data_IF_045279600644
#
_entry.id   IF_045279600644
#
_cell.length_a   1.000
_cell.length_b   1.000
_cell.length_c   1.000
_cell.angle_alpha   90.00
_cell.angle_beta   90.00
_cell.angle_gamma   90.00
#
_symmetry.space_group_name_H-M   'P 1'
#
loop_
_entity.id
_entity.type
_entity.pdbx_description
1 polymer ?
#
# COMPACT_ATOMS: atom_id res chain seq x y z
N UNK A 1 -2.88 -20.48 -3.54
CA UNK A 1 -3.12 -19.11 -3.77
C UNK A 1 -4.56 -18.48 -4.46
N UNK A 2 -5.10 -17.71 -3.46
CA UNK A 2 -6.59 -17.29 -3.74
C UNK A 2 -6.41 -16.01 -3.32
N UNK A 3 -7.45 -15.12 -4.10
CA UNK A 3 -6.98 -13.81 -4.44
C UNK A 3 -8.83 -12.90 -4.06
N UNK A 4 -8.29 -12.00 -3.21
CA UNK A 4 -10.05 -10.77 -3.07
C UNK A 4 -9.13 -9.35 -3.74
N UNK A 5 -9.92 -9.04 -4.45
CA UNK A 5 -10.18 -7.80 -5.14
C UNK A 5 -11.09 -6.93 -4.22
N UNK A 6 -10.85 -5.36 -3.57
CA UNK A 6 -11.33 -4.65 -3.15
C UNK A 6 -11.40 -3.29 -4.29
N UNK A 7 -12.93 -3.18 -4.59
CA UNK A 7 -12.88 -1.85 -5.12
C UNK A 7 -13.01 -0.53 -3.90
N UNK A 8 -11.95 0.42 -4.53
CA UNK A 8 -11.83 1.16 -3.38
C UNK A 8 -11.60 2.47 -4.14
N UNK A 9 -12.96 3.38 -3.12
CA UNK A 9 -13.33 5.04 -3.92
C UNK A 9 -12.39 6.11 -2.94
N UNK A 10 -11.43 6.51 -3.44
CA UNK A 10 -11.11 7.85 -2.31
C UNK A 10 -12.04 8.82 -2.80
N UNK A 11 -12.00 9.35 -1.46
CA UNK A 11 -12.73 10.53 -1.27
C UNK A 11 -12.20 12.01 -1.33
N UNK A 12 -11.06 11.76 -0.90
CA UNK A 12 -10.21 13.07 -0.61
C UNK A 12 -8.51 12.86 -2.15
N UNK A 13 -8.39 13.69 -1.92
CA UNK A 13 -6.65 13.43 -2.10
C UNK A 13 -5.91 12.70 -1.37
N UNK A 14 -4.95 12.11 -1.82
CA UNK A 14 -3.91 10.99 -1.02
C UNK A 14 -2.65 11.32 -0.78
N UNK A 15 -1.78 11.13 0.16
CA UNK A 15 -0.52 11.17 0.12
C UNK A 15 0.39 10.03 1.17
N UNK A 16 1.00 9.46 0.09
CA UNK A 16 1.52 8.09 0.63
C UNK A 16 3.19 8.53 -0.17
N UNK A 17 4.07 8.94 1.20
CA UNK A 17 5.04 9.88 1.32
C UNK A 17 6.30 8.81 0.69
N UNK A 18 7.05 8.76 -0.48
CA UNK A 18 8.07 8.20 -1.13
C UNK A 18 9.39 8.13 0.44
N UNK A 19 9.47 9.18 0.90
CA UNK A 19 10.93 9.64 1.50
C UNK A 19 10.14 9.74 2.60
N UNK A 20 10.23 8.76 4.15
CA UNK A 20 9.97 8.84 4.91
C UNK A 20 10.67 9.99 5.97
N UNK A 21 10.36 10.76 6.81
CA UNK A 21 10.65 12.20 7.08
C UNK A 21 11.14 13.63 6.04
N UNK A 22 10.88 13.39 5.06
CA UNK A 22 11.22 14.07 3.99
C UNK A 22 10.29 15.83 4.33
N UNK A 23 10.92 17.16 5.16
CA UNK A 23 9.73 17.98 5.06
C UNK A 23 9.74 18.55 4.04
N UNK A 24 10.62 19.01 3.31
CA UNK A 24 10.49 19.94 2.13
C UNK A 24 9.63 19.25 0.46
N UNK A 25 9.93 18.02 0.50
CA UNK A 25 9.45 17.46 -0.95
C UNK A 25 9.19 16.68 -0.22
N UNK A 26 7.56 16.62 -0.41
CA UNK A 26 6.98 15.31 0.26
C UNK A 26 6.15 14.64 -1.18
N UNK A 27 6.83 13.95 -1.74
CA UNK A 27 6.36 13.02 -3.23
C UNK A 27 5.67 11.77 -2.43
N UNK A 28 5.07 11.78 -3.71
CA UNK A 28 3.62 10.45 -3.32
C UNK A 28 4.20 9.30 -4.49
N UNK A 29 3.42 8.13 -3.97
CA UNK A 29 3.42 7.24 -4.94
C UNK A 29 1.96 7.35 -5.67
N UNK A 30 2.17 6.99 -6.99
CA UNK A 30 0.63 6.85 -7.47
C UNK A 30 -0.18 6.11 -7.58
N UNK A 31 -0.16 5.53 -6.68
CA UNK A 31 -0.75 4.09 -6.23
C UNK A 31 -0.82 3.88 -4.17
N UNK A 32 -1.41 3.09 -3.86
CA UNK A 32 -1.47 2.90 -2.27
C UNK A 32 -0.30 1.39 -1.99
N UNK A 33 0.44 1.76 -1.33
CA UNK A 33 1.99 0.73 -1.22
C UNK A 33 1.57 -0.45 -0.73
N UNK A 34 1.79 -1.41 -0.57
CA UNK A 34 1.75 -2.37 -0.02
C UNK A 34 1.15 -2.81 1.59
N UNK A 35 2.37 -2.11 2.14
CA UNK A 35 2.38 -1.90 3.87
C UNK A 35 1.13 -0.93 4.06
N UNK A 36 1.25 0.23 3.57
CA UNK A 36 -0.07 1.02 3.69
C UNK A 36 -1.28 0.18 3.20
N UNK A 37 -1.78 -0.72 2.48
CA UNK A 37 -2.88 -0.96 1.52
C UNK A 37 -2.73 -1.85 3.42
N UNK A 38 -1.82 -3.00 3.54
CA UNK A 38 -2.23 -3.67 4.91
C UNK A 38 -2.88 -3.10 6.23
N UNK A 39 -2.07 -1.68 6.77
CA UNK A 39 -2.43 -0.88 7.58
C UNK A 39 -3.97 -0.32 7.22
N UNK A 40 -4.74 0.20 6.32
CA UNK A 40 -5.92 0.54 6.23
C UNK A 40 -6.69 -0.42 6.03
N UNK A 41 -6.38 -2.05 5.59
CA UNK A 41 -7.67 -3.01 5.64
C UNK A 41 -7.30 -3.47 6.70
N UNK A 42 -6.14 -3.44 7.86
CA UNK A 42 -6.43 -3.66 9.49
C UNK A 42 -7.42 -2.76 10.21
N UNK A 43 -7.41 -1.58 9.70
CA UNK A 43 -8.38 -0.87 10.44
C UNK A 43 -9.85 -0.93 9.56
N UNK A 44 -9.72 -1.11 8.87
CA UNK A 44 -11.00 -1.47 8.17
C UNK A 44 -12.07 -2.16 8.87
N UNK A 45 -10.95 -3.35 9.19
CA UNK A 45 -11.90 -4.48 9.83
C UNK A 45 -11.34 -3.92 11.36
N UNK A 46 -11.27 -3.48 12.17
CA UNK A 46 -11.58 -3.23 13.58
C UNK A 46 -12.56 -2.29 13.17
N UNK A 47 -12.75 -1.41 13.03
CA UNK A 47 -14.10 -0.93 12.15
C UNK A 47 -15.54 -1.52 12.10
N UNK A 48 -15.29 -2.60 11.27
CA UNK A 48 -16.55 -3.20 10.75
C UNK A 48 -16.27 -4.08 12.04
N UNK A 49 -15.92 -4.19 13.11
CA UNK A 49 -15.99 -4.93 14.17
C UNK A 49 -16.42 -3.93 15.82
N UNK A 50 -16.37 -2.81 15.38
CA UNK A 50 -16.91 -1.99 16.59
C UNK A 50 -15.62 -1.62 17.45
N UNK A 51 -14.46 -1.85 16.80
CA UNK A 51 -13.39 -1.76 17.72
C UNK A 51 -12.86 -0.37 17.43
N UNK A 52 -12.37 0.38 18.47
CA UNK A 52 -11.63 1.53 18.87
C UNK A 52 -10.20 1.20 18.03
N UNK A 53 -10.14 2.63 16.97
CA UNK A 53 -8.55 2.50 16.48
C UNK A 53 -7.61 2.94 17.47
N UNK A 54 -7.10 2.26 17.52
CA UNK A 54 -5.72 2.87 18.67
C UNK A 54 -4.78 4.11 18.09
N UNK A 55 -4.37 4.75 19.39
CA UNK A 55 -3.92 5.82 19.01
C UNK A 55 -2.22 5.77 18.95
N UNK A 56 -1.77 5.81 17.27
CA UNK A 56 -0.53 5.43 17.46
C UNK A 56 0.62 6.57 17.38
N UNK A 57 0.10 7.49 18.28
CA UNK A 57 0.85 8.78 18.61
C UNK A 57 1.97 8.62 19.82
N UNK A 58 0.91 7.62 20.88
CA UNK A 58 1.44 7.59 22.42
C UNK A 58 2.66 7.62 22.59
N UNK A 59 3.60 6.57 21.63
CA UNK A 59 4.57 6.07 21.94
C UNK A 59 5.49 6.75 20.77
N UNK A 60 6.35 7.67 20.58
CA UNK A 60 7.29 8.04 19.77
C UNK A 60 8.47 7.05 20.03
N UNK A 61 8.89 6.54 21.02
CA UNK A 61 10.33 5.86 20.79
C UNK A 61 9.86 4.42 20.04
N UNK A 62 8.89 3.22 20.34
CA UNK A 62 8.21 2.62 19.88
C UNK A 62 6.77 2.41 19.44
N UNK A 63 6.55 3.15 18.24
CA UNK A 63 5.23 3.12 17.85
C UNK A 63 4.71 1.55 17.49
N UNK A 64 3.68 1.67 17.95
CA UNK A 64 2.37 0.32 17.54
C UNK A 64 1.95 0.07 16.29
N UNK A 65 2.81 -1.04 15.62
CA UNK A 65 2.10 -1.19 13.98
C UNK A 65 1.03 -1.95 14.07
N UNK A 66 -0.33 -1.57 13.20
CA UNK A 66 -1.63 -2.29 13.29
C UNK A 66 -1.42 -2.77 11.45
N UNK A 67 -1.19 -4.06 10.91
CA UNK A 67 -1.34 -3.96 10.17
C UNK A 67 -1.70 -5.55 9.99
N UNK A 68 -2.33 -6.06 8.32
CA UNK A 68 -3.02 -7.64 8.35
C UNK A 68 -2.12 -8.66 8.95
N UNK A 69 -2.58 -9.77 9.36
CA UNK A 69 -1.69 -10.71 9.89
C UNK A 69 -1.05 -11.55 8.65
N UNK A 70 0.04 -11.88 8.93
CA UNK A 70 1.00 -12.38 7.87
C UNK A 70 0.91 -13.66 6.79
N UNK A 71 -0.43 -14.22 7.15
CA UNK A 71 -1.03 -15.23 5.54
C UNK A 71 -1.94 -14.35 5.19
N UNK A 72 -2.12 -12.86 5.28
CA UNK A 72 -3.11 -12.09 4.63
C UNK A 72 -2.23 -10.85 3.56
N UNK A 73 -1.67 -11.62 2.38
CA UNK A 73 -0.06 -10.68 1.87
C UNK A 73 -1.25 -9.37 0.92
N UNK A 74 -1.40 -7.99 1.19
CA UNK A 74 -1.74 -7.22 0.56
C UNK A 74 -0.39 -7.12 -0.43
N UNK A 75 -1.26 -6.36 -1.48
CA UNK A 75 -0.07 -6.15 -2.49
C UNK A 75 -0.21 -4.93 -2.96
N UNK A 76 -1.13 -3.81 -2.63
CA UNK A 76 -1.43 -2.45 -2.47
C UNK A 76 -2.34 -2.42 -2.95
N UNK A 77 -3.03 -1.11 -3.59
CA UNK A 77 -4.29 -1.24 -4.95
C UNK A 77 -3.68 0.30 -5.91
N UNK A 78 -4.18 0.30 -6.72
CA UNK A 78 -3.39 0.81 -8.06
C UNK A 78 -5.30 1.57 -8.80
N UNK A 79 -4.72 2.28 -9.53
CA UNK A 79 -5.96 3.35 -10.30
C UNK A 79 -6.42 1.91 -11.49
N UNK A 80 -7.60 2.41 -11.40
CA UNK A 80 -8.46 1.65 -12.93
C UNK A 80 -8.37 2.46 -14.45
N UNK A 81 -7.09 1.32 -14.91
CA UNK A 81 -6.47 2.48 -16.26
C UNK A 81 -7.18 2.70 -16.87
N UNK A 82 -8.91 3.22 -17.07
CA UNK A 82 -9.99 3.95 -17.78
C UNK A 82 -10.67 4.75 -16.67
N UNK A 83 -10.17 4.81 -15.93
CA UNK A 83 -10.65 5.90 -14.94
C UNK A 83 -9.33 6.97 -14.78
N UNK A 84 -9.69 8.00 -14.50
CA UNK A 84 -8.99 9.16 -13.98
C UNK A 84 -8.21 9.45 -12.74
N UNK A 85 -6.82 9.07 -12.78
CA UNK A 85 -5.66 9.57 -11.95
C UNK A 85 -5.07 10.07 -12.04
N UNK A 86 -4.16 10.41 -11.24
CA UNK A 86 -2.60 11.77 -11.48
C UNK A 86 -1.96 12.10 -9.90
N UNK A 87 -0.76 12.46 -9.79
CA UNK A 87 -0.15 13.40 -8.98
C UNK A 87 -0.36 14.63 -9.37
N UNK A 88 -1.00 15.26 -8.41
CA UNK A 88 -0.58 17.01 -8.51
C UNK A 88 0.32 17.43 -7.54
N UNK A 89 1.62 18.00 -8.07
CA UNK A 89 2.03 19.24 -6.92
C UNK A 89 1.66 20.17 -7.23
N UNK A 90 1.69 20.85 -5.59
CA UNK A 90 1.53 21.86 -4.71
C UNK A 90 2.50 22.61 -4.18
N UNK A 91 2.63 23.96 -4.01
CA UNK A 91 3.84 24.40 -3.49
C UNK A 91 3.35 25.12 -2.55
N UNK A 92 3.83 25.22 -1.11
CA UNK A 92 3.05 25.75 0.41
C UNK A 92 4.17 26.76 0.93
N UNK A 93 4.00 27.81 1.49
CA UNK A 93 4.48 27.97 2.40
C UNK A 93 4.34 27.66 3.76
N UNK A 94 5.52 27.17 4.36
CA UNK A 94 5.20 26.75 5.81
C UNK A 94 6.83 27.06 6.48
N UNK A 95 6.31 26.97 7.51
CA UNK A 95 7.29 27.90 8.77
C UNK A 95 8.94 26.70 8.67
N UNK A 96 9.64 27.21 8.59
CA UNK A 96 11.32 26.02 9.13
C UNK A 96 11.27 25.27 9.90
N UNK A 97 10.79 25.85 10.78
CA UNK A 97 10.39 25.25 11.98
C UNK A 97 9.53 23.87 12.31
N UNK A 98 8.62 23.81 11.10
CA UNK A 98 7.70 22.57 11.08
C UNK A 98 7.79 21.30 11.14
N UNK A 99 7.16 20.73 11.82
CA UNK A 99 7.58 19.36 12.70
C UNK A 99 6.28 18.96 12.49
N UNK A 100 6.43 17.30 11.50
CA UNK A 100 5.46 16.68 11.32
C UNK A 100 4.05 16.30 11.92
N UNK A 101 4.00 16.65 13.61
CA UNK A 101 2.84 16.55 14.18
C UNK A 101 2.40 17.78 14.42
N UNK A 102 2.54 18.94 14.25
CA UNK A 102 1.97 20.08 14.52
C UNK A 102 1.14 20.44 12.89
N UNK A 103 -0.14 20.30 13.15
CA UNK A 103 -1.05 20.71 12.46
C UNK A 103 -0.82 22.54 11.70
N UNK A 104 -1.61 22.73 10.84
CA UNK A 104 -1.55 24.04 10.07
C UNK A 104 -1.93 25.31 11.04
N UNK A 105 -1.09 26.19 11.42
CA UNK A 105 -1.28 27.22 12.93
C UNK A 105 -1.39 28.59 11.53
N UNK A 106 -2.73 29.13 11.73
CA UNK A 106 -2.84 30.59 11.60
C UNK A 106 -1.97 31.53 12.08
N UNK A 107 -0.77 32.14 10.96
CA UNK A 107 -0.04 33.09 11.64
C UNK A 107 -0.27 34.77 12.31
N UNK A 108 0.21 34.53 13.05
CA UNK A 108 -0.31 36.16 13.91
C UNK A 108 0.71 37.12 13.65
N UNK A 109 0.66 38.39 13.28
CA UNK A 109 1.71 39.36 12.75
C UNK A 109 2.47 39.73 14.02
N UNK A 110 4.02 39.10 14.10
CA UNK A 110 5.05 39.30 15.44
C UNK A 110 5.81 38.16 15.21
N UNK A 111 5.38 37.12 14.75
CA UNK A 111 6.39 35.61 15.00
C UNK A 111 7.66 36.17 13.75
N UNK A 112 8.90 36.30 14.38
CA UNK A 112 10.22 36.38 13.00
C UNK A 112 10.20 34.57 12.35
N UNK A 113 9.35 34.22 12.31
CA UNK A 113 9.80 32.44 11.85
C UNK A 113 10.30 33.02 9.88
N UNK A 114 11.41 32.01 10.09
CA UNK A 114 11.89 32.31 8.54
C UNK A 114 10.87 30.96 7.97
N UNK A 115 10.22 31.19 6.92
CA UNK A 115 9.71 30.72 6.10
C UNK A 115 10.35 29.97 4.73
N UNK A 116 10.18 28.89 4.79
CA UNK A 116 10.14 27.81 3.14
C UNK A 116 9.57 27.40 2.51
N UNK A 117 9.60 27.13 0.87
CA UNK A 117 8.75 27.45 0.12
C UNK A 117 9.01 25.29 0.34
N UNK A 118 7.84 24.69 0.75
CA UNK A 118 6.93 22.99 0.78
C UNK A 118 6.86 22.57 -0.70
N UNK A 119 7.21 21.77 -1.33
CA UNK A 119 6.62 20.95 -2.35
C UNK A 119 5.82 19.93 -1.94
N UNK A 120 4.28 19.60 -2.07
CA UNK A 120 3.22 18.39 -1.93
C UNK A 120 3.11 18.04 -2.62
N UNK A 121 3.01 16.93 -2.94
CA UNK A 121 2.14 15.87 -3.84
C UNK A 121 1.31 15.02 -3.20
N UNK A 122 0.17 15.12 -4.21
CA UNK A 122 -1.13 14.50 -4.24
C UNK A 122 -1.51 13.84 -4.77
N UNK A 123 -1.58 12.62 -4.32
CA UNK A 123 -2.30 11.40 -5.30
C UNK A 123 -3.98 11.63 -5.54
N UNK A 124 -4.39 11.84 -6.56
CA UNK A 124 -5.56 11.22 -6.45
C UNK A 124 -6.48 10.49 -7.97
N UNK A 125 -7.16 9.84 -7.22
CA UNK A 125 -7.83 8.54 -8.47
C UNK A 125 -9.61 8.86 -8.35
N UNK A 126 -10.14 8.26 -9.40
CA UNK A 126 -11.79 8.01 -9.00
C UNK A 126 -11.36 6.89 -8.15
N UNK A 127 -10.80 5.53 -8.68
CA UNK A 127 -11.30 4.48 -8.07
C UNK A 127 -9.80 3.31 -8.23
N UNK A 128 -9.07 2.78 -7.16
CA UNK A 128 -8.53 1.64 -7.19
C UNK A 128 -8.67 0.44 -6.72
N UNK A 129 -8.24 -0.53 -7.38
CA UNK A 129 -8.09 -1.67 -6.95
C UNK A 129 -7.08 -2.61 -6.14
N UNK A 130 -7.85 -2.30 -5.09
CA UNK A 130 -6.66 -3.07 -4.11
C UNK A 130 -6.82 -4.80 -4.03
N UNK A 131 -5.44 -5.58 -3.88
CA UNK A 131 -5.52 -6.64 -4.00
C UNK A 131 -4.92 -7.26 -2.40
N UNK A 132 -5.62 -8.83 -2.10
CA UNK A 132 -4.97 -9.49 -0.92
C UNK A 132 -4.83 -10.80 -1.70
N UNK A 133 -3.76 -11.46 -1.46
CA UNK A 133 -3.56 -12.85 -1.35
C UNK A 133 -3.81 -13.72 -0.19
N UNK A 134 -4.12 -15.01 -0.11
CA UNK A 134 -3.56 -16.21 0.63
C UNK A 134 -3.62 -17.21 0.18
N UNK A 135 -2.61 -18.44 1.01
CA UNK A 135 -3.20 -19.59 0.61
C UNK A 135 -4.09 -20.29 0.66
N UNK A 136 -5.16 -19.77 1.92
CA UNK A 136 -6.48 -20.48 2.51
C UNK A 136 -7.21 -19.56 1.62
N UNK A 137 -8.46 -19.98 1.36
CA UNK A 137 -9.85 -19.56 0.85
C UNK A 137 -10.52 -18.65 2.46
N UNK A 138 -10.49 -19.82 2.75
CA UNK A 138 -11.63 -19.79 4.33
C UNK A 138 -10.98 -18.25 4.55
N UNK A 139 -9.32 -17.93 5.26
CA UNK A 139 -8.93 -16.72 5.92
C UNK A 139 -9.22 -15.62 4.98
N UNK A 140 -9.74 -15.95 3.59
CA UNK A 140 -9.73 -14.63 2.73
C UNK A 140 -11.39 -14.04 3.08
N UNK A 141 -12.54 -15.37 4.14
CA UNK A 141 -14.05 -14.84 4.11
C UNK A 141 -14.22 -13.48 5.31
N UNK A 142 -12.92 -13.86 6.18
CA UNK A 142 -13.29 -12.83 6.92
C UNK A 142 -13.42 -11.16 6.54
N UNK A 143 -12.74 -11.01 4.72
CA UNK A 143 -13.02 -9.83 4.66
C UNK A 143 -14.52 -9.61 3.75
N UNK A 144 -15.20 -10.23 3.35
CA UNK A 144 -16.57 -10.80 2.86
C UNK A 144 -17.47 -9.32 3.24
N UNK A 145 -17.48 -8.97 4.77
CA UNK A 145 -18.51 -7.84 4.84
C UNK A 145 -17.99 -6.03 5.03
N UNK A 146 -16.66 -6.09 4.16
CA UNK A 146 -16.10 -4.58 4.61
C UNK A 146 -16.94 -3.52 3.86
N UNK A 147 -17.64 -3.96 2.63
CA UNK A 147 -18.57 -3.20 1.75
C UNK A 147 -19.28 -1.66 2.51
N UNK A 148 -18.92 -0.69 2.04
CA UNK A 148 -19.56 0.81 2.83
C UNK A 148 -18.55 1.23 3.88
N UNK A 149 -17.58 0.54 4.42
CA UNK A 149 -16.54 0.63 5.66
C UNK A 149 -15.47 1.75 4.79
N UNK A 150 -14.64 2.88 5.25
CA UNK A 150 -14.26 3.94 5.27
C UNK A 150 -13.03 4.59 6.38
N UNK A 151 -12.27 5.03 5.76
CA UNK A 151 -11.27 5.36 6.89
C UNK A 151 -10.17 5.81 6.38
N UNK A 152 -9.60 7.12 7.45
CA UNK A 152 -8.11 7.30 6.80
C UNK A 152 -7.52 6.20 6.23
N UNK A 153 -7.12 6.77 5.00
CA UNK A 153 -5.30 6.17 4.29
C UNK A 153 -4.28 6.96 3.78
N UNK A 154 -3.26 6.87 4.12
CA UNK A 154 -1.94 7.50 3.73
C UNK A 154 -2.03 8.57 5.27
N UNK A 155 -1.40 9.68 5.16
CA UNK A 155 -1.64 10.79 5.59
C UNK A 155 -2.55 11.90 5.60
N UNK A 156 -3.17 12.53 4.45
CA UNK A 156 -4.55 13.37 4.52
C UNK A 156 -5.00 12.37 3.59
N UNK A 157 -5.05 11.12 3.25
CA UNK A 157 -6.35 10.69 2.43
C UNK A 157 -7.55 9.97 3.28
N UNK A 158 -8.98 9.55 3.04
CA UNK A 158 -9.74 8.77 3.60
C UNK A 158 -10.44 8.31 1.64
N UNK A 159 -10.62 6.90 1.90
CA UNK A 159 -11.17 6.14 1.15
C UNK A 159 -12.45 5.26 1.86
N UNK A 160 -13.09 4.53 0.94
CA UNK A 160 -14.30 3.89 1.46
C UNK A 160 -14.41 2.06 0.51
N UNK A 161 -14.54 1.44 0.89
CA UNK A 161 -14.29 0.00 0.46
C UNK A 161 -15.86 -0.01 -0.50
N UNK A 162 -16.51 0.08 -1.71
CA UNK A 162 -16.94 -0.02 -2.39
C UNK A 162 -17.90 -1.03 -2.78
N UNK A 163 -16.79 -2.21 -2.88
CA UNK A 163 -17.16 -3.65 -3.34
C UNK A 163 -15.73 -4.56 -2.58
N UNK A 164 -16.10 -5.58 -2.48
CA UNK A 164 -15.05 -6.73 -2.33
C UNK A 164 -15.16 -8.01 -2.64
N UNK A 165 -14.78 -8.80 -3.59
CA UNK A 165 -14.90 -9.76 -4.88
C UNK A 165 -15.15 -10.97 -4.25
N UNK A 166 -15.97 -12.04 -4.76
CA UNK A 166 -15.62 -13.29 -3.99
C UNK A 166 -13.97 -13.72 -4.25
N UNK A 167 -13.93 -15.16 -3.40
CA UNK A 167 -12.20 -15.46 -3.47
C UNK A 167 -12.01 -15.94 -4.67
N UNK A 168 -11.41 -15.90 -5.68
CA UNK A 168 -10.72 -16.00 -7.24
C UNK A 168 -9.69 -16.98 -6.95
N UNK A 169 -9.80 -18.03 -7.25
CA UNK A 169 -8.90 -19.02 -7.27
C UNK A 169 -7.29 -18.93 -8.32
N UNK A 170 -6.25 -18.59 -7.71
CA UNK A 170 -5.35 -18.49 -9.11
C UNK A 170 -4.36 -19.55 -9.38
N UNK A 171 -3.60 -19.45 -10.34
CA UNK A 171 -3.26 -20.12 -11.29
C UNK A 171 -1.44 -19.87 -11.11
N UNK A 172 -0.18 -20.57 -10.93
CA UNK A 172 0.81 -20.07 -11.37
C UNK A 172 1.08 -20.42 -12.87
N UNK A 173 1.32 -19.39 -13.64
CA UNK A 173 2.25 -19.11 -15.16
C UNK A 173 2.71 -18.36 -15.56
N UNK A 174 3.64 -19.19 -16.50
CA UNK A 174 4.90 -17.88 -16.67
C UNK A 174 4.20 -17.67 -18.16
N UNK A 175 4.39 -16.00 -18.05
CA UNK A 175 3.56 -15.32 -19.88
C UNK A 175 4.09 -13.92 -19.75
N UNK A 176 3.58 -13.25 -20.85
CA UNK A 176 3.85 -11.88 -21.00
C UNK A 176 2.57 -11.30 -20.74
N UNK A 177 2.40 -10.68 -20.06
CA UNK A 177 1.24 -9.32 -19.65
C UNK A 177 1.21 -8.23 -19.03
N UNK A 178 0.66 -7.50 -19.18
CA UNK A 178 0.58 -6.14 -18.25
C UNK A 178 0.38 -6.27 -16.32
N UNK A 179 1.16 -6.31 -15.48
CA UNK A 179 1.15 -6.75 -14.08
C UNK A 179 -0.01 -6.36 -13.68
N UNK A 180 -0.89 -6.52 -12.85
CA UNK A 180 -1.78 -5.97 -12.37
C UNK A 180 -1.36 -5.06 -10.68
N UNK A 181 -0.39 -5.49 -10.45
CA UNK A 181 0.35 -4.76 -9.50
C UNK A 181 1.86 -4.23 -9.34
N UNK A 182 2.81 -3.38 -8.65
CA UNK A 182 4.25 -3.23 -8.96
C UNK A 182 4.99 -4.56 -8.75
N UNK A 183 6.08 -4.86 -9.47
CA UNK A 183 7.24 -5.57 -9.84
C UNK A 183 8.45 -5.48 -9.26
N UNK A 184 8.88 -6.34 -8.59
CA UNK A 184 10.12 -6.33 -7.69
C UNK A 184 11.26 -6.20 -8.86
N UNK A 185 12.26 -5.29 -8.98
CA UNK A 185 13.16 -5.22 -10.07
C UNK A 185 13.97 -6.30 -10.48
N UNK A 186 14.27 -6.80 -9.29
CA UNK A 186 15.35 -8.26 -9.63
C UNK A 186 14.59 -9.40 -10.76
N UNK A 187 12.98 -9.61 -9.95
CA UNK A 187 12.42 -10.21 -11.11
C UNK A 187 12.27 -9.81 -12.61
N UNK A 188 12.02 -8.65 -12.64
CA UNK A 188 12.32 -8.16 -14.03
C UNK A 188 13.62 -7.71 -14.55
N UNK A 189 14.90 -7.22 -14.51
CA UNK A 189 15.52 -8.02 -15.08
C UNK A 189 16.02 -9.06 -15.63
N UNK A 190 16.16 -10.16 -14.48
CA UNK A 190 16.26 -11.44 -14.62
C UNK A 190 15.70 -11.94 -16.11
N UNK A 191 14.49 -11.70 -16.33
CA UNK A 191 14.07 -12.44 -17.23
C UNK A 191 13.46 -11.68 -18.37
N UNK A 192 13.29 -10.08 -18.34
CA UNK A 192 13.72 -9.16 -19.26
C UNK A 192 14.72 -8.50 -20.06
N UNK A 193 15.11 -8.53 -21.54
CA UNK A 193 16.46 -8.06 -21.93
C UNK A 193 16.24 -6.41 -22.02
N UNK A 194 15.17 -5.74 -21.79
CA UNK A 194 14.65 -4.40 -22.42
C UNK A 194 13.57 -4.34 -21.16
N UNK A 195 13.38 -3.51 -20.31
CA UNK A 195 12.15 -2.71 -19.67
C UNK A 195 12.22 -1.54 -19.99
N UNK A 196 10.60 -1.57 -20.65
CA UNK A 196 10.06 0.11 -20.74
C UNK A 196 8.82 0.12 -20.32
N UNK A 197 8.67 1.30 -20.17
CA UNK A 197 7.50 2.27 -19.78
C UNK A 197 6.71 1.62 -18.60
N UNK A 198 7.87 1.51 -17.33
CA UNK A 198 7.47 1.90 -16.10
C UNK A 198 8.57 2.55 -15.25
N UNK A 199 7.21 3.04 -14.62
CA UNK A 199 8.21 4.08 -13.09
C UNK A 199 8.77 3.04 -12.16
N UNK A 200 10.08 3.39 -11.70
CA UNK A 200 10.56 2.73 -10.64
C UNK A 200 10.54 3.22 -9.25
N UNK A 201 10.31 2.63 -8.13
CA UNK A 201 10.27 3.34 -6.63
C UNK A 201 10.44 2.44 -5.66
N UNK A 202 11.78 3.20 -4.93
CA UNK A 202 11.28 2.33 -3.59
C UNK A 202 10.54 2.34 -2.74
N UNK A 203 10.27 0.99 -2.32
CA UNK A 203 9.09 0.46 -1.59
C UNK A 203 9.67 0.05 -0.44
N UNK A 204 8.98 -0.64 0.62
CA UNK A 204 9.51 -1.35 1.79
C UNK A 204 8.33 -2.78 2.40
N UNK A 205 8.65 -3.32 2.50
CA UNK A 205 7.94 -4.64 3.31
C UNK A 205 8.29 -4.49 4.51
N UNK A 206 7.21 -5.34 5.38
CA UNK A 206 7.45 -5.37 6.96
C UNK A 206 8.79 -6.36 7.11
N UNK A 207 9.35 -6.19 8.35
CA UNK A 207 10.28 -7.32 8.71
C UNK A 207 9.54 -7.70 9.91
N UNK A 208 9.34 -9.03 9.77
CA UNK A 208 8.15 -9.62 11.18
C UNK A 208 9.62 -10.23 11.78
N UNK A 209 9.09 -10.09 13.29
CA UNK A 209 9.64 -10.87 14.07
C UNK A 209 9.68 -12.29 13.94
N UNK A 210 10.67 -12.89 14.16
CA UNK A 210 11.21 -14.49 13.79
C UNK A 210 9.90 -15.18 14.85
N UNK A 211 10.13 -14.88 16.06
CA UNK A 211 9.24 -15.45 17.51
C UNK A 211 7.96 -15.49 17.61
N UNK A 212 7.05 -15.25 16.74
CA UNK A 212 5.46 -15.82 16.85
C UNK A 212 5.08 -16.80 15.94
N UNK A 213 4.63 -17.68 16.79
CA UNK A 213 3.57 -19.26 16.12
C UNK A 213 2.41 -18.26 15.36
N UNK A 214 2.25 -18.68 14.27
CA UNK A 214 1.75 -18.31 13.54
C UNK A 214 -0.38 -19.07 13.70
N UNK A 215 -0.87 -17.77 14.72
CA UNK A 215 -2.05 -17.87 15.29
C UNK A 215 -2.67 -17.28 14.45
N UNK A 216 -3.56 -18.07 13.37
CA UNK A 216 -4.29 -17.92 12.23
C UNK A 216 -5.11 -16.33 12.72
N UNK A 217 -5.95 -16.31 13.66
CA UNK A 217 -6.77 -15.07 13.28
C UNK A 217 -6.24 -14.22 14.16
N UNK A 218 -5.51 -13.94 15.10
CA UNK A 218 -4.62 -12.96 15.94
C UNK A 218 -4.16 -11.86 15.34
N UNK A 219 -4.68 -11.24 15.63
CA UNK A 219 -4.16 -9.81 14.99
C UNK A 219 -5.15 -9.52 14.04
N UNK A 220 -6.31 -10.06 13.49
CA UNK A 220 -7.36 -9.47 13.04
C UNK A 220 -8.26 -8.67 13.06
N UNK A 221 -9.22 -9.54 14.27
CA UNK A 221 -10.10 -9.05 14.84
C UNK A 221 -10.05 -8.39 16.59
N UNK A 222 -8.56 -8.05 16.92
CA UNK A 222 -8.01 -7.43 18.53
C UNK A 222 -7.37 -6.24 18.01
N UNK A 223 -7.25 -5.57 19.08
CA UNK A 223 -6.68 -4.56 18.77
C UNK A 223 -5.22 -4.60 19.46
N UNK A 224 -4.75 -6.08 18.61
CA UNK A 224 -3.23 -6.35 19.27
C UNK A 224 -2.11 -5.57 17.97
N UNK A 225 -0.84 -5.15 18.53
CA UNK A 225 0.13 -4.45 18.07
C UNK A 225 0.36 -5.70 16.80
N UNK A 226 0.87 -5.91 15.88
CA UNK A 226 1.48 -6.56 14.93
C UNK A 226 2.90 -6.63 15.39
N UNK A 227 3.40 -8.09 15.24
CA UNK A 227 5.13 -8.39 15.26
C UNK A 227 5.90 -7.95 14.47
N UNK A 228 5.87 -6.56 14.53
CA UNK A 228 6.92 -5.94 13.65
C UNK A 228 8.08 -5.14 14.26
N UNK A 229 9.46 -5.23 13.40
CA UNK A 229 10.89 -4.73 13.83
C UNK A 229 10.96 -3.75 13.18
N UNK A 230 10.60 -3.65 12.09
CA UNK A 230 11.11 -2.26 11.45
C UNK A 230 10.25 -2.66 9.51
N UNK A 231 11.42 -1.92 8.52
CA UNK A 231 10.86 -2.12 7.76
C UNK A 231 12.12 -2.31 6.58
N UNK A 232 12.07 -3.41 5.64
CA UNK A 232 13.44 -4.07 4.27
C UNK A 232 12.58 -3.02 3.22
N UNK A 233 13.62 -2.17 2.80
CA UNK A 233 13.74 -1.56 1.17
C UNK A 233 13.48 -2.59 0.16
N UNK A 234 13.02 -2.03 -0.63
CA UNK A 234 13.03 -3.07 -2.04
C UNK A 234 12.60 -2.18 -3.21
N UNK A 235 13.39 -2.53 -4.40
CA UNK A 235 12.89 -1.41 -5.46
C UNK A 235 11.77 -2.02 -6.26
N UNK A 236 10.62 -1.67 -7.05
CA UNK A 236 10.11 -2.24 -7.99
C UNK A 236 9.34 -1.14 -9.22
N UNK A 237 9.19 -1.73 -9.90
CA UNK A 237 8.49 -1.34 -11.24
C UNK A 237 7.45 -1.00 -11.25
N UNK A 238 6.60 -0.04 -11.36
CA UNK A 238 5.44 0.38 -11.67
C UNK A 238 4.65 0.11 -13.27
N UNK A 239 3.43 0.04 -13.49
CA UNK A 239 3.66 -0.24 -14.53
C UNK A 239 1.68 1.12 -14.70
N UNK A 240 2.05 2.20 -15.22
CA UNK A 240 0.88 3.34 -15.02
C UNK A 240 0.07 2.86 -16.54
N UNK A 241 0.43 2.54 -17.47
CA UNK A 241 0.01 2.80 -19.12
C UNK A 241 0.19 1.00 -19.23
N UNK A 242 -0.71 0.79 -20.06
CA UNK A 242 0.07 -0.54 -20.90
C UNK A 242 1.24 -0.44 -21.76
N UNK A 243 2.00 -1.39 -21.16
CA UNK A 243 3.29 -1.48 -21.80
C UNK A 243 3.74 -2.43 -22.93
N UNK A 244 4.35 -1.66 -23.96
CA UNK A 244 4.90 -2.99 -25.32
C UNK A 244 6.51 -2.86 -25.52
N UNK A 245 6.87 -3.74 -26.07
CA UNK A 245 6.69 -5.34 -24.97
C UNK A 245 6.31 -5.36 -23.84
N UNK A 246 5.51 -5.82 -23.44
CA UNK A 246 4.92 -6.20 -22.11
C UNK A 246 6.10 -7.33 -21.28
N UNK A 247 6.53 -7.16 -19.62
CA UNK A 247 7.34 -8.03 -19.23
C UNK A 247 6.50 -9.64 -18.94
N UNK A 248 7.95 -10.59 -19.76
CA UNK A 248 7.83 -12.15 -19.29
C UNK A 248 8.31 -12.18 -18.05
N UNK A 249 7.23 -12.43 -17.09
CA UNK A 249 7.23 -13.15 -15.73
C UNK A 249 6.75 -14.16 -15.54
N UNK A 250 6.98 -14.54 -14.00
CA UNK A 250 6.01 -15.90 -13.23
C UNK A 250 4.77 -14.84 -12.37
N UNK A 251 3.66 -15.42 -13.16
CA UNK A 251 2.42 -14.70 -12.27
C UNK A 251 1.31 -15.52 -11.76
N UNK A 252 0.61 -15.18 -10.80
CA UNK A 252 -0.38 -16.02 -10.01
C UNK A 252 -1.59 -15.35 -10.89
N UNK A 253 -2.18 -15.83 -11.83
CA UNK A 253 -3.50 -15.88 -12.46
C UNK A 253 -4.53 -16.33 -12.82
N UNK A 254 -5.63 -15.95 -12.56
CA UNK A 254 -7.05 -16.35 -13.13
C UNK A 254 -7.47 -16.55 -15.08
N UNK A 255 -6.68 -15.63 -15.52
CA UNK A 255 -6.42 -14.88 -17.06
C UNK A 255 -6.79 -13.59 -17.10
N UNK A 256 -7.28 -12.87 -16.23
CA UNK A 256 -7.42 -11.65 -16.11
C UNK A 256 -6.60 -10.89 -14.83
N UNK A 257 -6.60 -11.35 -13.81
CA UNK A 257 -5.31 -10.61 -13.09
C UNK A 257 -3.82 -11.59 -13.24
N UNK A 258 -2.67 -10.75 -13.22
CA UNK A 258 -1.46 -10.78 -13.46
C UNK A 258 -0.68 -10.31 -12.27
N UNK A 259 -0.63 -11.14 -11.25
CA UNK A 259 0.07 -10.81 -9.78
C UNK A 259 1.52 -11.55 -10.09
N UNK A 260 2.91 -10.54 -9.95
CA UNK A 260 4.07 -10.90 -10.24
C UNK A 260 3.90 -12.55 -9.02
N UNK A 261 4.63 -13.39 -9.14
CA UNK A 261 4.81 -14.19 -7.92
C UNK A 261 5.88 -13.78 -6.96
N UNK A 262 7.18 -13.17 -7.75
CA UNK A 262 8.00 -12.49 -6.83
C UNK A 262 7.96 -11.59 -6.06
N UNK A 263 6.73 -10.89 -6.26
CA UNK A 263 6.10 -9.79 -5.31
C UNK A 263 5.62 -9.86 -4.05
N UNK A 264 4.77 -11.46 -4.52
CA UNK A 264 4.16 -12.83 -3.01
C UNK A 264 5.25 -12.96 -2.04
N UNK A 265 5.98 -13.45 -2.90
CA UNK A 265 6.88 -14.44 -2.06
C UNK A 265 8.01 -12.87 -1.03
N UNK A 266 8.41 -12.06 -1.94
CA UNK A 266 8.89 -10.87 -1.14
C UNK A 266 8.10 -10.19 -0.22
N UNK A 267 6.87 -10.24 -0.14
CA UNK A 267 5.93 -9.82 0.92
C UNK A 267 5.68 -10.64 1.75
N UNK A 268 6.18 -12.02 1.98
CA UNK A 268 5.87 -13.05 3.05
C UNK A 268 7.04 -12.77 3.53
N UNK A 269 8.53 -12.30 3.31
CA UNK A 269 9.61 -11.99 3.94
C UNK A 269 10.03 -13.51 3.22
N UNK A 270 10.27 -14.47 2.44
CA UNK A 270 11.14 -14.95 1.35
C UNK A 270 11.59 -14.28 0.16
N UNK A 271 12.97 -15.12 0.39
CA UNK A 271 13.99 -14.80 -0.77
C UNK A 271 13.33 -14.92 -1.91
N UNK A 272 13.31 -13.98 -2.95
CA UNK A 272 13.02 -14.23 -4.09
C UNK A 272 13.34 -15.69 -4.89
N UNK A 273 12.76 -15.98 -4.93
CA UNK A 273 13.14 -17.56 -5.46
C UNK A 273 13.13 -17.64 -7.14
N UNK A 274 14.61 -17.17 -7.82
CA UNK A 274 14.71 -16.68 -8.47
C UNK A 274 14.74 -17.75 -10.09
#
# INVERSE_FOLDING_TARGET
MYCLTFKIIPTAAMTFRILPGSILNIATYPFVPPTTFSGFLRRIVMLSEGLDIPETSINKENPPYFTLPRQYIALGAYPVLDKWSGVHRTHRKGTRSFNHDVFSRLYIDGDRENFQLHTWEYFIAEELIGYVVSESKSSLEAFSNLQGVGCKIGKEGFAVIDEVSESIRLQRKILSAHPSTVVPMEALIQRNPCINRCDIYNLYRHEWSADQTQDEDKGLFDTERSPINGFIPFVAAYYPEKANPLPTLDFYTDGNLQIPVALVELLQGESINV
#
